data_IF_866941039213
#
_entry.id   IF_866941039213
#
_cell.length_a   1.000
_cell.length_b   1.000
_cell.length_c   1.000
_cell.angle_alpha   90.00
_cell.angle_beta   90.00
_cell.angle_gamma   90.00
#
_symmetry.space_group_name_H-M   'P 1'
#
loop_
_entity.id
_entity.type
_entity.pdbx_description
1 polymer ?
#
# COMPACT_ATOMS: atom_id res chain seq x y z
N UNK A 1 37.95 -13.55 -10.58
CA UNK A 1 37.28 -13.42 -9.65
C UNK A 1 35.43 -13.06 -10.42
N UNK A 2 35.13 -13.52 -10.65
CA UNK A 2 33.39 -12.98 -10.94
C UNK A 2 32.62 -12.98 -10.26
N UNK A 3 32.24 -11.46 -10.19
CA UNK A 3 31.42 -11.62 -9.19
C UNK A 3 29.94 -11.26 -9.25
N UNK A 4 29.36 -12.38 -9.12
CA UNK A 4 27.93 -12.75 -9.08
C UNK A 4 26.93 -11.88 -8.47
N UNK A 5 26.47 -10.56 -9.42
CA UNK A 5 25.76 -9.65 -8.63
C UNK A 5 24.42 -10.58 -9.22
N UNK A 6 23.72 -11.13 -7.23
CA UNK A 6 22.76 -11.64 -7.38
C UNK A 6 21.53 -10.54 -7.20
N UNK A 7 20.70 -10.17 -8.32
CA UNK A 7 19.45 -9.66 -8.70
C UNK A 7 18.61 -9.52 -7.80
N UNK A 8 17.92 -8.72 -7.30
CA UNK A 8 17.28 -8.77 -5.98
C UNK A 8 16.09 -9.23 -6.17
N UNK A 9 15.62 -10.27 -5.90
CA UNK A 9 14.87 -10.77 -6.12
C UNK A 9 13.23 -10.13 -6.17
N UNK A 10 12.66 -10.80 -7.46
CA UNK A 10 11.40 -9.88 -7.55
C UNK A 10 10.59 -10.61 -6.92
N UNK A 11 10.27 -9.67 -5.47
CA UNK A 11 8.88 -10.23 -4.53
C UNK A 11 7.62 -10.26 -5.27
N UNK A 12 7.22 -11.57 -5.62
CA UNK A 12 6.12 -11.58 -6.49
C UNK A 12 4.84 -11.15 -5.08
N UNK A 13 3.77 -10.43 -6.01
CA UNK A 13 2.82 -9.83 -4.79
C UNK A 13 2.10 -11.41 -4.45
N UNK A 14 1.45 -11.59 -3.00
CA UNK A 14 0.99 -12.30 -2.94
C UNK A 14 -0.19 -12.68 -3.10
N UNK A 15 -0.06 -14.34 -3.68
CA UNK A 15 -1.32 -14.89 -4.18
C UNK A 15 -2.50 -14.90 -3.29
N UNK A 16 -3.97 -14.48 -4.05
CA UNK A 16 -5.47 -14.22 -3.18
C UNK A 16 -5.08 -16.04 -2.41
N UNK A 17 -4.76 -16.33 -1.08
CA UNK A 17 -5.10 -17.04 -0.13
C UNK A 17 -6.55 -16.95 -0.01
N UNK A 18 -7.29 -18.09 0.06
CA UNK A 18 -8.49 -18.32 0.73
C UNK A 18 -8.41 -18.55 1.92
N UNK A 19 -9.00 -18.10 2.81
CA UNK A 19 -9.55 -19.19 4.18
C UNK A 19 -9.32 -18.44 5.18
N UNK A 20 -10.08 -17.70 5.70
CA UNK A 20 -10.76 -17.86 6.93
C UNK A 20 -9.64 -17.45 8.20
N UNK A 21 -9.30 -16.86 8.99
CA UNK A 21 -9.04 -16.27 10.28
C UNK A 21 -10.50 -15.04 10.78
N UNK A 22 -11.38 -15.28 11.55
CA UNK A 22 -12.18 -13.97 12.57
C UNK A 22 -10.73 -13.18 12.95
N UNK A 23 -10.28 -11.96 11.71
CA UNK A 23 -9.69 -10.89 11.48
C UNK A 23 -10.66 -9.84 11.67
N UNK A 24 -10.45 -9.07 12.51
CA UNK A 24 -10.94 -8.04 12.68
C UNK A 24 -10.49 -7.39 11.10
N UNK A 25 -11.11 -6.86 10.08
CA UNK A 25 -10.60 -6.75 8.80
C UNK A 25 -9.53 -5.09 8.76
N UNK A 26 -8.88 -5.37 9.12
CA UNK A 26 -7.56 -3.93 8.89
C UNK A 26 -8.15 -2.79 8.41
N UNK A 27 -8.82 -3.53 6.77
CA UNK A 27 -9.70 -2.38 6.27
C UNK A 27 -10.77 -1.84 6.49
N UNK A 28 -11.74 -2.34 7.62
CA UNK A 28 -13.04 -1.97 7.51
C UNK A 28 -13.06 -0.66 7.94
N UNK A 29 -12.40 -0.27 8.74
CA UNK A 29 -12.16 1.33 8.75
C UNK A 29 -11.26 2.34 8.25
N UNK A 30 -10.76 2.14 6.88
CA UNK A 30 -10.23 2.36 5.86
C UNK A 30 -10.56 3.46 5.99
N UNK A 31 -12.00 4.42 5.50
CA UNK A 31 -12.33 5.52 5.11
C UNK A 31 -11.95 6.36 5.88
N UNK A 32 -11.96 6.15 7.53
CA UNK A 32 -11.85 7.22 8.85
C UNK A 32 -10.52 7.45 8.96
N UNK A 33 -9.70 6.39 8.72
CA UNK A 33 -8.24 6.21 9.35
C UNK A 33 -7.21 7.60 8.93
N UNK A 34 -6.41 7.98 9.99
CA UNK A 34 -5.64 9.09 9.69
C UNK A 34 -4.54 8.48 8.46
N UNK A 35 -3.40 9.00 7.84
CA UNK A 35 -2.39 8.29 7.23
C UNK A 35 -1.51 7.33 8.45
N UNK A 36 -1.39 7.52 9.45
CA UNK A 36 -0.47 6.83 10.42
C UNK A 36 -1.19 5.52 10.47
N UNK A 37 -2.72 5.76 10.63
CA UNK A 37 -3.38 4.21 10.69
C UNK A 37 -3.63 3.57 9.93
N UNK A 38 -3.89 4.07 8.54
CA UNK A 38 -3.57 3.48 7.24
C UNK A 38 -2.01 2.75 6.92
N UNK A 39 -1.43 3.39 7.55
CA UNK A 39 0.18 3.09 7.38
C UNK A 39 0.53 1.46 8.28
N UNK A 40 -0.22 1.65 9.65
CA UNK A 40 -0.08 0.79 10.29
C UNK A 40 -1.21 -0.86 9.72
N UNK A 41 -2.67 -0.35 9.55
CA UNK A 41 -3.21 -1.30 8.73
C UNK A 41 -2.93 -2.03 7.27
N UNK A 42 -2.16 -1.21 6.66
CA UNK A 42 -1.23 -1.59 5.63
C UNK A 42 -0.38 -2.98 5.45
N UNK A 43 0.76 -2.63 6.99
CA UNK A 43 1.88 -3.44 7.39
C UNK A 43 1.15 -4.74 7.94
N UNK A 44 -0.14 -4.29 8.63
CA UNK A 44 -0.21 -5.59 9.10
C UNK A 44 -1.13 -6.32 7.68
N UNK A 45 -1.91 -6.00 6.84
CA UNK A 45 -2.15 -6.39 5.91
C UNK A 45 -1.31 -7.22 5.03
N UNK A 46 0.34 -6.71 5.13
CA UNK A 46 1.18 -7.18 4.22
C UNK A 46 1.49 -8.27 5.03
N UNK A 47 2.26 -8.01 6.59
CA UNK A 47 2.43 -9.31 7.24
C UNK A 47 1.56 -10.72 7.35
N UNK A 48 0.08 -10.34 6.97
CA UNK A 48 -0.78 -11.68 7.34
C UNK A 48 -0.55 -12.06 5.64
N UNK A 49 -0.57 -11.53 4.58
CA UNK A 49 -0.45 -12.09 3.47
C UNK A 49 0.72 -12.12 3.45
N UNK A 50 1.83 -11.99 3.43
CA UNK A 50 3.05 -12.40 3.13
C UNK A 50 4.27 -11.85 4.38
N UNK A 51 4.50 -13.42 5.06
CA UNK A 51 5.00 -12.85 6.53
C UNK A 51 6.56 -13.01 6.60
N UNK A 52 7.36 -13.22 5.34
CA UNK A 52 8.28 -13.54 5.06
C UNK A 52 8.68 -12.03 4.33
N UNK A 53 7.67 -11.39 3.81
CA UNK A 53 8.64 -9.74 3.39
C UNK A 53 9.42 -9.02 4.09
N UNK A 54 10.69 -8.86 3.78
CA UNK A 54 11.54 -8.06 4.78
C UNK A 54 11.34 -7.00 4.43
N UNK A 55 10.71 -6.11 5.83
CA UNK A 55 9.98 -5.05 6.21
C UNK A 55 11.55 -3.86 6.57
N UNK A 56 13.07 -4.72 7.08
CA UNK A 56 13.19 -3.69 7.91
C UNK A 56 14.56 -2.63 7.02
N UNK A 57 14.24 -2.43 6.11
CA UNK A 57 14.50 -1.20 5.21
C UNK A 57 13.67 0.27 5.13
N UNK A 58 14.14 0.88 5.76
CA UNK A 58 13.42 2.46 5.75
C UNK A 58 13.39 3.16 4.37
N UNK A 59 12.57 3.89 3.76
CA UNK A 59 12.30 4.67 3.09
C UNK A 59 13.10 6.04 3.36
N UNK A 60 13.61 7.00 2.53
CA UNK A 60 13.99 8.58 2.78
C UNK A 60 12.67 9.28 4.20
N UNK A 61 11.13 8.71 4.03
CA UNK A 61 10.43 8.97 4.79
C UNK A 61 9.87 8.74 6.45
N UNK A 62 10.78 7.12 6.70
CA UNK A 62 10.94 6.73 7.86
C UNK A 62 10.06 5.40 7.62
N UNK A 63 9.31 5.10 7.41
CA UNK A 63 8.27 4.15 6.61
C UNK A 63 8.90 2.99 6.34
N UNK A 64 8.74 1.47 6.37
CA UNK A 64 9.25 0.66 5.91
C UNK A 64 9.13 0.75 3.90
N UNK A 65 9.65 0.21 3.31
CA UNK A 65 10.61 0.25 2.29
C UNK A 65 9.73 -0.91 1.60
N UNK A 66 9.05 -1.07 0.55
CA UNK A 66 8.21 -1.80 -0.14
C UNK A 66 8.49 -1.98 -1.66
N UNK A 67 8.49 -3.04 -2.14
CA UNK A 67 8.51 -3.37 -3.43
C UNK A 67 7.26 -2.57 -4.47
N UNK A 68 7.35 -1.71 -5.66
CA UNK A 68 6.27 -0.95 -5.87
C UNK A 68 5.16 -1.86 -6.57
N UNK A 69 5.44 -3.55 -6.73
CA UNK A 69 4.49 -4.27 -6.65
C UNK A 69 3.45 -4.73 -5.75
N UNK A 70 4.08 -4.70 -4.49
CA UNK A 70 3.62 -4.54 -3.33
C UNK A 70 2.72 -3.68 -3.31
N UNK A 71 3.65 -2.16 -3.46
CA UNK A 71 2.49 -0.98 -3.11
C UNK A 71 1.13 -0.89 -4.29
N UNK A 72 1.60 -1.69 -5.31
CA UNK A 72 0.13 -1.34 -6.12
C UNK A 72 -1.04 -2.70 -5.77
N UNK A 73 -0.25 -3.92 -5.13
CA UNK A 73 -1.11 -5.02 -4.67
C UNK A 73 -2.15 -4.59 -3.22
N UNK A 74 -1.50 -3.64 -2.73
CA UNK A 74 -1.77 -3.18 -1.29
C UNK A 74 -2.99 -2.26 -1.78
N UNK A 75 -2.59 -0.79 -2.43
CA UNK A 75 -3.70 -0.13 -3.08
C UNK A 75 -5.25 -1.29 -3.60
N UNK A 76 -4.70 -1.92 -4.54
CA UNK A 76 -5.77 -3.11 -5.25
C UNK A 76 -6.80 -3.41 -3.60
N UNK A 77 -6.63 -3.89 -2.89
CA UNK A 77 -6.69 -4.65 -1.46
C UNK A 77 -7.67 -3.42 -0.72
N UNK A 78 -7.12 -2.09 -0.61
CA UNK A 78 -8.29 -0.84 -0.09
C UNK A 78 -8.69 -0.99 -0.89
N UNK A 79 -8.71 -0.39 -2.15
CA UNK A 79 -9.91 -0.51 -3.17
C UNK A 79 -11.06 -1.11 -3.21
N UNK A 80 -11.01 -3.30 -3.23
CA UNK A 80 -11.72 -3.91 -3.24
C UNK A 80 -12.82 -4.11 -1.46
N UNK A 81 -11.60 -3.55 -0.47
CA UNK A 81 -12.50 -2.63 0.78
C UNK A 81 -13.92 -2.00 1.22
N UNK A 82 -13.01 -0.79 0.06
CA UNK A 82 -14.19 0.22 -0.22
C UNK A 82 -15.12 0.51 -1.47
N UNK A 83 -15.22 -0.66 -2.12
CA UNK A 83 -16.09 -1.01 -2.92
C UNK A 83 -15.79 -0.01 -4.17
N UNK A 84 -14.42 0.62 -4.47
CA UNK A 84 -13.94 0.92 -5.63
C UNK A 84 -12.40 0.46 -6.04
N UNK A 85 -12.81 -0.58 -6.91
CA UNK A 85 -11.21 -1.44 -7.74
C UNK A 85 -10.53 -0.36 -8.31
N UNK A 86 -10.62 0.51 -8.93
CA UNK A 86 -10.37 1.71 -9.31
C UNK A 86 -9.79 3.11 -8.43
N UNK A 87 -9.26 2.77 -6.90
CA UNK A 87 -9.25 4.16 -6.20
C UNK A 87 -8.42 5.12 -6.21
N UNK A 88 -7.12 4.62 -6.89
CA UNK A 88 -6.07 5.12 -6.96
C UNK A 88 -5.95 5.20 -8.72
N UNK A 89 -5.43 6.33 -9.41
CA UNK A 89 -5.10 6.50 -11.00
C UNK A 89 -3.39 6.44 -10.58
N UNK A 90 -2.85 5.22 -11.06
CA UNK A 90 -1.49 4.80 -10.96
C UNK A 90 -0.33 5.77 -11.93
N UNK A 91 -1.09 6.59 -12.76
CA UNK A 91 -0.67 7.29 -13.98
C UNK A 91 -0.39 8.38 -13.14
N UNK A 92 -0.92 9.31 -12.00
CA UNK A 92 -0.54 10.47 -11.25
C UNK A 92 -0.09 10.28 -10.11
N UNK A 93 0.68 9.16 -10.19
CA UNK A 93 1.17 8.35 -8.40
C UNK A 93 2.53 8.88 -8.63
N UNK A 94 2.82 9.18 -7.91
CA UNK A 94 4.47 9.76 -8.12
C UNK A 94 5.43 8.36 -7.85
N UNK A 95 6.47 7.60 -8.58
CA UNK A 95 6.65 6.52 -8.28
C UNK A 95 7.79 6.48 -6.74
N UNK A 96 8.02 7.23 -6.26
CA UNK A 96 8.91 7.50 -4.68
C UNK A 96 7.65 7.16 -3.76
N UNK A 97 6.38 7.99 -4.14
CA UNK A 97 5.00 7.23 -2.80
C UNK A 97 4.85 5.63 -3.35
N UNK A 98 5.09 4.89 -4.03
CA UNK A 98 4.98 3.45 -4.34
C UNK A 98 6.00 2.66 -4.12
N UNK A 99 7.66 3.52 -2.86
CA UNK A 99 7.99 2.64 -3.00
C UNK A 99 8.35 2.38 -1.15
N UNK A 100 7.51 2.82 -0.38
CA UNK A 100 7.39 3.13 0.72
C UNK A 100 5.66 2.64 1.44
N UNK A 101 5.35 2.40 2.13
CA UNK A 101 3.92 1.95 3.54
C UNK A 101 3.73 3.65 3.55
N UNK A 102 4.68 4.15 4.25
CA UNK A 102 3.72 5.95 4.37
C UNK A 102 3.48 6.72 3.12
N UNK A 103 4.25 6.52 2.13
CA UNK A 103 3.94 6.71 0.77
C UNK A 103 2.95 6.29 0.35
N UNK A 104 2.30 4.89 0.04
CA UNK A 104 1.07 4.38 -0.33
C UNK A 104 -0.02 4.54 0.71
N UNK A 105 -0.03 4.72 1.85
CA UNK A 105 -0.92 5.24 3.32
C UNK A 105 -1.20 6.54 2.82
N UNK A 106 -0.43 7.53 2.45
CA UNK A 106 -0.84 9.13 1.79
C UNK A 106 -1.21 9.24 0.55
N UNK A 107 -1.14 8.34 -0.48
CA UNK A 107 -1.66 8.13 -1.64
C UNK A 107 -3.49 7.60 -1.49
N UNK A 108 -3.11 6.27 -0.83
CA UNK A 108 -4.70 5.82 -0.36
C UNK A 108 -5.48 7.06 0.87
N UNK A 109 -5.03 7.61 1.37
CA UNK A 109 -5.71 8.81 2.34
C UNK A 109 -6.19 9.84 1.24
N UNK A 110 -5.37 10.04 0.20
CA UNK A 110 -5.76 11.54 -0.70
C UNK A 110 -7.01 10.75 -1.61
N UNK A 111 -6.77 10.15 -2.07
CA UNK A 111 -7.88 9.00 -2.92
C UNK A 111 -9.24 8.93 -2.30
N UNK A 112 -9.50 8.49 -0.74
CA UNK A 112 -10.28 8.23 0.02
C UNK A 112 -10.96 9.82 0.43
N UNK A 113 -10.31 10.68 1.34
CA UNK A 113 -10.75 11.97 1.20
C UNK A 113 -10.28 12.88 -0.13
N UNK A 114 -10.79 13.03 -0.80
CA UNK A 114 -10.40 14.21 -2.04
C UNK A 114 -11.13 15.60 -1.36
N UNK A 115 -10.01 16.07 -1.31
CA UNK A 115 -10.19 17.65 -0.64
C UNK A 115 -11.00 18.03 -1.73
N UNK A 116 -12.26 19.11 -1.49
CA UNK A 116 -13.27 19.42 -2.34
C UNK A 116 -12.32 20.43 -3.18
N UNK A 117 -12.00 20.18 -4.79
CA UNK A 117 -11.64 21.59 -4.83
C UNK A 117 -12.69 22.04 -5.47
N UNK A 118 -12.52 23.31 -4.62
CA UNK A 118 -13.22 24.23 -5.00
C UNK A 118 -14.07 24.63 -6.30
N UNK A 119 -15.34 24.75 -6.54
CA UNK A 119 -16.29 24.41 -7.52
C UNK A 119 -15.30 26.15 -7.71
N UNK A 120 -15.12 25.93 -9.31
CA UNK A 120 -14.59 26.88 -10.14
C UNK A 120 -15.94 27.71 -10.08
N UNK A 121 -15.58 28.82 -9.36
CA UNK A 121 -16.25 30.55 -9.43
C UNK A 121 -15.97 30.71 -11.05
N UNK A 122 -17.22 31.09 -11.46
CA UNK A 122 -17.88 31.12 -12.68
C UNK A 122 -18.62 32.51 -12.79
#
# INVERSE_FOLDING_TARGET
MKSDIAAPGAIAPPKPAGAAAPAVDPLAAVRSHSVSELEADLGSLLRSAQPSCPLQEKAPDGSPRVPSLISVWLISQVGKAVGRPKLVNLSKVRRDDLRSLGGVARVVHRALHPVPSEAKAS
#
